data_IF_486457561284
#
_entry.id   IF_486457561284
#
_cell.length_a   1.000
_cell.length_b   1.000
_cell.length_c   1.000
_cell.angle_alpha   90.00
_cell.angle_beta   90.00
_cell.angle_gamma   90.00
#
_symmetry.space_group_name_H-M   'P 1'
#
loop_
_entity.id
_entity.type
_entity.pdbx_description
1 polymer ?
#
# COMPACT_ATOMS: atom_id res chain seq x y z
N UNK A 1 -5.09 -3.74 18.43
CA UNK A 1 -4.13 -4.95 17.50
C UNK A 1 -2.78 -4.35 17.08
N UNK A 2 -1.94 -5.35 16.71
CA UNK A 2 -0.72 -4.94 16.10
C UNK A 2 -1.00 -5.10 14.63
N UNK A 3 -0.09 -3.51 14.25
CA UNK A 3 -0.82 -3.58 12.35
C UNK A 3 0.65 -3.57 11.79
N UNK A 4 1.08 -4.40 10.83
CA UNK A 4 2.17 -4.40 9.97
C UNK A 4 1.32 -3.85 8.39
N UNK A 5 2.28 -2.48 8.31
CA UNK A 5 2.04 -2.21 6.90
C UNK A 5 2.90 -1.77 5.92
N UNK A 6 2.79 -2.29 4.67
CA UNK A 6 3.84 -2.52 3.47
C UNK A 6 3.53 -0.90 2.36
N UNK A 7 4.62 -0.22 2.68
CA UNK A 7 4.02 0.90 1.91
C UNK A 7 4.47 0.47 0.32
N UNK A 8 3.87 1.70 -0.33
CA UNK A 8 4.45 1.59 -1.77
C UNK A 8 6.42 1.54 -1.47
N UNK A 9 6.60 0.84 -3.21
CA UNK A 9 8.28 0.61 -3.53
C UNK A 9 8.54 1.94 -5.02
N UNK A 10 7.77 2.70 -4.43
CA UNK A 10 7.90 3.89 -5.06
C UNK A 10 8.58 5.39 -4.84
N UNK A 11 9.84 5.54 -4.87
CA UNK A 11 10.56 6.50 -3.63
C UNK A 11 10.57 5.88 -2.53
N UNK A 12 10.94 6.96 -1.76
CA UNK A 12 10.66 6.87 -0.41
C UNK A 12 9.69 7.70 0.28
N UNK A 13 9.14 7.36 1.29
CA UNK A 13 8.17 8.13 1.85
C UNK A 13 8.72 9.61 2.64
N UNK A 14 7.71 10.57 1.49
CA UNK A 14 8.58 12.05 2.18
C UNK A 14 8.94 12.80 0.74
N UNK A 15 9.84 11.97 -0.54
CA UNK A 15 9.76 11.91 -1.36
C UNK A 15 8.82 12.76 -2.55
N UNK A 16 7.64 12.57 -2.31
CA UNK A 16 7.03 12.91 -3.29
C UNK A 16 6.63 12.22 -4.11
N UNK A 17 7.20 10.99 -4.55
CA UNK A 17 7.43 10.38 -5.68
C UNK A 17 6.40 9.35 -5.72
N UNK A 18 5.77 8.60 -4.78
CA UNK A 18 4.27 8.27 -4.49
C UNK A 18 3.33 8.80 -4.71
N UNK A 19 2.99 10.30 -4.56
CA UNK A 19 2.22 10.91 -4.77
C UNK A 19 0.96 10.93 -3.61
N UNK A 20 -0.15 10.57 -4.19
CA UNK A 20 -1.52 10.43 -3.42
C UNK A 20 -1.36 9.04 -2.26
N UNK A 21 -0.88 8.29 -2.53
CA UNK A 21 -0.52 7.22 -1.25
C UNK A 21 0.60 7.25 -0.65
N UNK A 22 1.28 8.19 -0.57
CA UNK A 22 2.36 8.78 0.79
C UNK A 22 1.59 9.56 1.61
N UNK A 23 0.75 10.16 1.33
CA UNK A 23 -0.60 11.05 2.06
C UNK A 23 -1.41 10.08 2.63
N UNK A 24 -2.41 9.49 1.59
CA UNK A 24 -2.90 7.92 2.06
C UNK A 24 -2.57 7.16 3.90
N UNK A 25 -0.93 7.06 3.33
CA UNK A 25 -0.23 5.89 4.13
C UNK A 25 -0.29 6.74 5.39
N UNK A 26 0.19 8.09 5.96
CA UNK A 26 0.43 9.07 6.33
C UNK A 26 -1.04 9.08 7.28
N UNK A 27 -2.06 9.32 6.92
CA UNK A 27 -3.57 9.47 7.76
C UNK A 27 -3.65 8.30 7.99
N UNK A 28 -3.51 6.88 7.34
CA UNK A 28 -3.99 5.96 7.96
C UNK A 28 -3.31 5.37 9.46
N UNK A 29 -1.99 6.01 8.89
CA UNK A 29 -1.10 5.64 10.25
C UNK A 29 -1.33 6.27 11.50
N UNK A 30 -2.00 7.65 11.32
CA UNK A 30 -2.06 8.69 12.10
C UNK A 30 -4.07 7.82 12.78
N UNK A 31 -4.72 7.62 11.80
CA UNK A 31 -5.79 7.03 12.31
C UNK A 31 -5.62 5.80 13.27
N UNK A 32 -4.65 4.93 12.73
CA UNK A 32 -4.79 3.28 13.66
C UNK A 32 -3.91 4.06 14.98
N UNK A 33 -2.53 4.43 15.03
CA UNK A 33 -2.75 5.29 16.24
C UNK A 33 -3.55 5.74 17.06
N UNK A 34 -4.61 6.51 16.60
CA UNK A 34 -5.19 7.47 17.39
C UNK A 34 -6.45 6.34 18.14
N UNK A 35 -6.74 5.11 17.50
CA UNK A 35 -7.45 4.61 17.56
C UNK A 35 -6.89 3.22 18.85
N UNK A 36 -5.58 4.04 18.73
CA UNK A 36 -5.04 2.82 19.83
C UNK A 36 -4.43 1.50 19.25
N UNK A 37 -4.12 1.57 18.11
CA UNK A 37 -3.10 -0.19 17.38
C UNK A 37 -2.01 0.31 17.42
N UNK A 38 -1.33 -0.75 17.59
CA UNK A 38 0.20 -0.65 17.32
C UNK A 38 0.35 -0.38 16.04
N UNK A 39 1.54 0.34 14.89
CA UNK A 39 1.48 0.25 13.41
C UNK A 39 2.96 0.24 13.76
N UNK A 40 3.52 -0.82 12.66
CA UNK A 40 4.88 -1.14 12.28
C UNK A 40 4.89 -0.75 10.41
N UNK A 41 5.64 0.28 10.30
CA UNK A 41 5.67 0.34 8.56
C UNK A 41 6.77 -0.27 8.02
N UNK A 42 7.11 -0.98 7.20
CA UNK A 42 7.94 -0.86 6.22
C UNK A 42 8.07 -0.34 4.99
N UNK A 43 8.99 0.41 4.74
CA UNK A 43 9.01 1.06 3.94
C UNK A 43 10.84 1.44 3.30
N UNK A 44 10.92 1.97 2.25
CA UNK A 44 12.40 2.82 1.71
C UNK A 44 12.86 3.12 2.52
N UNK A 45 14.59 2.78 2.62
CA UNK A 45 15.70 3.44 3.30
C UNK A 45 15.03 5.03 2.82
N UNK A 46 15.80 6.18 4.16
CA UNK A 46 15.20 7.80 4.01
C UNK A 46 13.92 7.73 3.99
N UNK A 47 12.51 7.08 3.96
CA UNK A 47 11.49 7.44 4.28
C UNK A 47 11.24 8.13 5.64
N UNK A 48 10.05 8.56 6.27
CA UNK A 48 9.74 9.61 6.91
C UNK A 48 8.35 9.67 6.79
N UNK A 49 7.31 9.28 8.18
CA UNK A 49 6.31 9.50 8.65
C UNK A 49 6.38 11.25 8.75
N UNK A 50 4.99 11.51 9.40
CA UNK A 50 4.47 12.96 9.43
C UNK A 50 5.32 12.49 11.17
N UNK A 51 5.08 13.91 11.69
CA UNK A 51 5.72 14.25 13.27
C UNK A 51 4.41 13.43 13.90
N UNK A 52 3.50 13.63 13.44
CA UNK A 52 2.45 13.37 14.81
C UNK A 52 2.48 11.35 14.60
N UNK A 53 2.67 11.08 13.75
CA UNK A 53 3.29 9.19 13.66
C UNK A 53 4.19 8.92 14.78
N UNK A 54 4.99 9.90 15.64
CA UNK A 54 6.26 9.27 16.18
C UNK A 54 6.30 8.01 16.69
N UNK A 55 5.54 7.57 17.00
CA UNK A 55 4.78 6.23 17.75
C UNK A 55 4.82 4.77 16.83
N UNK A 56 4.70 5.16 15.71
CA UNK A 56 4.44 3.95 14.59
C UNK A 56 6.66 3.68 14.46
N UNK A 57 6.19 2.25 14.21
CA UNK A 57 7.49 1.80 14.12
C UNK A 57 7.97 1.66 12.56
N UNK A 58 9.12 2.77 11.99
CA UNK A 58 9.56 2.18 11.16
C UNK A 58 10.46 1.64 10.35
N UNK A 59 10.49 0.23 9.45
CA UNK A 59 11.39 -0.34 9.29
C UNK A 59 11.84 -0.28 7.78
N UNK A 60 13.21 -0.19 7.63
CA UNK A 60 13.97 0.49 6.53
C UNK A 60 14.07 -0.98 5.79
N UNK A 61 14.04 -0.58 3.97
CA UNK A 61 14.23 -1.72 3.15
C UNK A 61 15.54 -1.08 2.18
N UNK A 62 16.63 -1.26 1.43
CA UNK A 62 17.24 -0.74 0.75
C UNK A 62 16.90 -2.12 -0.53
N UNK A 63 17.16 -0.83 -2.10
CA UNK A 63 16.88 -2.03 -3.08
C UNK A 63 16.70 -1.23 -4.18
N UNK A 64 16.65 -2.23 -5.18
CA UNK A 64 16.03 -1.64 -6.68
C UNK A 64 14.73 -0.99 -6.64
N UNK A 65 14.51 0.27 -6.46
CA UNK A 65 12.83 1.04 -7.40
C UNK A 65 12.15 0.26 -8.04
N UNK A 66 11.24 -0.22 -8.45
CA UNK A 66 10.11 -0.92 -9.15
C UNK A 66 9.61 0.29 -9.91
N UNK A 67 9.50 0.60 -11.24
CA UNK A 67 8.85 1.15 -12.08
C UNK A 67 6.89 1.62 -12.26
N UNK A 68 7.04 2.49 -11.48
CA UNK A 68 5.20 2.52 -11.01
C UNK A 68 4.29 2.18 -12.63
N UNK A 69 3.57 1.57 -12.57
CA UNK A 69 2.42 0.57 -13.33
C UNK A 69 1.86 2.33 -14.26
N UNK A 70 1.77 3.69 -13.69
CA UNK A 70 1.66 4.36 -14.13
C UNK A 70 2.45 5.06 -15.43
N UNK A 71 3.69 3.98 -15.57
CA UNK A 71 4.53 4.63 -16.22
C UNK A 71 4.83 3.74 -17.48
N UNK A 72 4.21 2.60 -17.02
CA UNK A 72 4.74 1.20 -17.93
C UNK A 72 2.79 1.23 -19.16
N UNK A 73 2.96 0.54 -20.23
CA UNK A 73 1.66 0.17 -20.84
C UNK A 73 1.01 -1.08 -19.96
N UNK A 74 -0.14 -0.48 -20.46
CA UNK A 74 -1.25 -1.73 -19.75
C UNK A 74 -1.04 -2.97 -19.75
N UNK A 75 -0.38 -3.57 -21.21
CA UNK A 75 -0.20 -4.81 -21.01
C UNK A 75 1.12 -5.50 -21.12
N UNK A 76 2.26 -4.43 -20.38
CA UNK A 76 3.75 -4.35 -20.16
C UNK A 76 3.78 -5.74 -18.96
N UNK A 77 5.03 -6.44 -19.46
CA UNK A 77 5.01 -7.52 -18.16
C UNK A 77 5.63 -7.32 -16.99
N UNK A 78 5.19 -8.44 -16.13
CA UNK A 78 6.03 -8.36 -14.53
C UNK A 78 7.46 -8.14 -14.59
N UNK A 79 7.92 -7.33 -14.51
CA UNK A 79 9.73 -7.25 -14.00
C UNK A 79 9.73 -7.10 -12.51
N UNK A 80 10.80 -8.17 -11.85
CA UNK A 80 11.03 -7.83 -10.67
C UNK A 80 12.36 -7.79 -11.23
N UNK A 81 13.57 -6.24 -10.67
CA UNK A 81 14.96 -6.57 -10.55
C UNK A 81 15.85 -7.79 -9.43
N UNK A 82 16.69 -7.78 -9.53
CA UNK A 82 17.55 -8.73 -9.26
C UNK A 82 17.65 -8.45 -7.59
N UNK A 83 17.55 -7.37 -7.03
CA UNK A 83 17.67 -6.77 -5.65
C UNK A 83 16.17 -6.02 -5.52
N UNK A 84 15.43 -6.56 -6.52
CA UNK A 84 14.12 -5.57 -5.85
C UNK A 84 13.56 -5.12 -4.06
N UNK A 85 13.93 -3.60 -4.47
CA UNK A 85 12.98 -3.12 -3.15
C UNK A 85 11.60 -3.57 -2.37
N UNK A 86 10.85 -3.78 -3.72
CA UNK A 86 9.83 -4.51 -3.31
C UNK A 86 9.72 -5.98 -2.77
N UNK A 87 10.49 -6.93 -3.10
CA UNK A 87 10.47 -8.42 -2.75
C UNK A 87 11.13 -8.17 -1.46
N UNK A 88 12.18 -7.35 -0.90
CA UNK A 88 12.45 -7.19 0.55
C UNK A 88 11.82 -6.64 1.15
N UNK A 89 10.92 -5.87 0.83
CA UNK A 89 10.33 -5.04 1.98
C UNK A 89 9.03 -5.76 1.97
N UNK A 90 8.65 -7.00 1.49
CA UNK A 90 7.64 -7.85 1.23
C UNK A 90 8.49 -9.26 2.24
N UNK A 91 9.70 -9.33 1.77
CA UNK A 91 9.96 -10.61 2.86
C UNK A 91 10.54 -9.84 4.40
N UNK A 92 10.71 -8.82 4.98
CA UNK A 92 10.61 -7.99 5.65
C UNK A 92 9.18 -8.04 6.46
N UNK A 93 8.05 -7.37 5.70
CA UNK A 93 6.95 -6.87 6.25
C UNK A 93 6.19 -8.86 6.94
N UNK A 94 6.55 -10.00 5.98
CA UNK A 94 5.94 -11.37 5.85
C UNK A 94 6.53 -11.45 7.51
N UNK A 95 7.89 -11.34 7.54
CA UNK A 95 8.26 -12.17 8.82
C UNK A 95 7.65 -10.94 10.12
N UNK A 96 8.10 -9.79 10.22
CA UNK A 96 6.91 -9.27 11.28
C UNK A 96 5.74 -9.65 11.33
N UNK A 97 4.71 -10.04 10.23
CA UNK A 97 3.71 -10.29 10.39
C UNK A 97 3.01 -11.17 10.51
N UNK A 98 4.01 -12.26 10.84
CA UNK A 98 3.83 -13.67 11.54
C UNK A 98 3.83 -13.09 13.32
N UNK A 99 4.07 -12.05 13.93
CA UNK A 99 3.48 -11.60 15.00
C UNK A 99 2.55 -10.67 15.11
N UNK A 100 2.06 -10.42 13.77
CA UNK A 100 0.57 -9.30 13.92
C UNK A 100 -0.34 -10.05 13.74
N UNK A 101 -1.22 -8.81 14.04
CA UNK A 101 -3.26 -9.33 13.66
C UNK A 101 -3.77 -8.95 12.55
N UNK A 102 -2.97 -8.27 11.38
CA UNK A 102 -3.08 -8.12 10.45
C UNK A 102 -1.74 -7.63 9.54
N UNK A 103 -1.83 -7.67 8.07
CA UNK A 103 -0.57 -7.04 6.78
C UNK A 103 -1.84 -6.53 6.38
N UNK A 104 -1.43 -5.06 6.09
CA UNK A 104 -1.67 -3.92 5.26
C UNK A 104 -1.25 -4.03 3.77
N UNK A 105 -1.50 -4.30 2.86
CA UNK A 105 -0.65 -3.91 1.60
C UNK A 105 -0.91 -2.90 1.27
N UNK A 106 -0.28 -1.66 0.65
CA UNK A 106 -0.24 -0.50 -0.07
C UNK A 106 0.21 -0.49 -1.25
N UNK A 107 1.16 -1.06 -1.50
CA UNK A 107 1.65 -1.56 -3.01
C UNK A 107 0.88 -2.20 -4.27
N UNK A 108 0.45 -1.05 -5.06
CA UNK A 108 -0.08 -1.90 -6.54
C UNK A 108 1.15 -2.23 -7.03
N UNK A 109 1.00 -3.88 -6.85
CA UNK A 109 1.98 -4.53 -7.43
C UNK A 109 1.44 -6.08 -7.49
N UNK A 110 2.03 -6.69 -8.52
CA UNK A 110 1.92 -8.02 -8.79
C UNK A 110 2.29 -8.80 -7.79
N UNK A 111 3.66 -8.79 -7.03
CA UNK A 111 4.38 -9.38 -6.26
C UNK A 111 3.59 -9.92 -4.77
N UNK A 112 3.10 -8.75 -4.20
CA UNK A 112 2.70 -8.86 -2.86
C UNK A 112 0.89 -9.55 -3.47
N UNK A 113 0.44 -9.60 -4.04
CA UNK A 113 -0.27 -10.25 -4.46
C UNK A 113 -0.61 -11.59 -4.34
N UNK A 114 0.58 -11.91 -5.19
CA UNK A 114 0.63 -13.29 -5.92
C UNK A 114 1.63 -14.36 -4.33
N UNK A 115 2.19 -13.58 -3.85
CA UNK A 115 2.95 -14.38 -2.68
C UNK A 115 1.82 -14.81 -1.17
N UNK A 116 0.62 -13.56 -1.04
CA UNK A 116 0.03 -13.50 0.10
C UNK A 116 -1.21 -14.51 -0.05
N UNK A 117 -1.67 -15.03 -1.34
CA UNK A 117 -2.31 -15.71 -1.08
C UNK A 117 -2.99 -16.96 -0.37
N UNK A 118 -1.56 -17.45 -0.12
CA UNK A 118 -1.79 -18.80 0.82
C UNK A 118 -1.23 -18.43 1.71
N UNK A 119 -1.05 -17.48 2.72
CA UNK A 119 -0.61 -17.45 3.80
C UNK A 119 -1.62 -17.27 4.92
N UNK A 120 -1.31 -17.77 6.37
CA UNK A 120 -2.79 -18.01 7.23
C UNK A 120 -2.52 -16.46 8.21
N UNK A 121 -1.80 -15.50 7.45
CA UNK A 121 -1.46 -14.46 8.34
C UNK A 121 -2.88 -13.47 7.87
N UNK A 122 -4.03 -13.27 8.50
CA UNK A 122 -5.24 -11.70 8.00
C UNK A 122 -4.19 -10.51 6.77
N UNK A 123 -4.51 -10.56 5.79
CA UNK A 123 -4.11 -9.40 4.69
C UNK A 123 -5.27 -8.80 4.08
N UNK A 124 -4.76 -7.19 3.71
CA UNK A 124 -5.61 -7.09 3.15
C UNK A 124 -4.84 -5.93 2.11
N UNK A 125 -5.53 -5.80 0.95
CA UNK A 125 -4.62 -5.13 0.00
C UNK A 125 -5.31 -3.67 -0.35
N UNK A 126 -5.06 -2.66 0.04
CA UNK A 126 -5.57 -1.59 -0.39
C UNK A 126 -4.89 -0.93 -1.49
N UNK A 127 -5.92 -1.45 -2.77
CA UNK A 127 -6.02 -1.08 -4.14
C UNK A 127 -5.96 0.41 -3.95
N UNK A 128 -4.71 1.19 -4.40
CA UNK A 128 -4.49 2.81 -4.60
C UNK A 128 -4.42 2.65 -6.39
N UNK A 129 -4.67 2.57 -7.62
CA UNK A 129 -5.00 2.85 -8.38
C UNK A 129 -6.19 2.08 -9.37
N UNK A 130 -6.53 2.36 -10.51
CA UNK A 130 -7.26 2.16 -11.32
C UNK A 130 -6.89 0.85 -12.02
N UNK A 131 -7.64 0.26 -13.11
CA UNK A 131 -6.97 -0.92 -13.66
C UNK A 131 -5.94 -0.75 -14.39
N UNK A 132 -4.70 -0.30 -13.71
CA UNK A 132 -3.76 0.29 -15.19
C UNK A 132 -2.75 -0.75 -15.60
N UNK A 133 -2.96 -2.17 -15.14
CA UNK A 133 -2.39 -2.92 -15.97
C UNK A 133 -3.38 -4.55 -15.95
N UNK A 134 -3.21 -5.08 -17.26
CA UNK A 134 -3.60 -6.02 -17.26
C UNK A 134 -3.28 -7.69 -16.19
N UNK A 135 -2.20 -7.33 -16.03
CA UNK A 135 -1.37 -8.39 -15.43
C UNK A 135 -1.80 -8.35 -13.78
N UNK A 136 -1.74 -7.23 -13.47
CA UNK A 136 -2.87 -6.90 -12.23
C UNK A 136 -4.09 -7.20 -12.27
N UNK A 137 -4.71 -6.76 -12.66
CA UNK A 137 -6.14 -6.47 -13.11
C UNK A 137 -6.49 -8.11 -12.92
N UNK A 138 -5.74 -9.28 -14.02
CA UNK A 138 -5.97 -10.66 -13.67
C UNK A 138 -5.50 -11.26 -12.69
N UNK A 139 -4.62 -11.14 -12.48
CA UNK A 139 -4.31 -11.25 -10.75
C UNK A 139 -5.73 -11.43 -9.40
N UNK A 140 -5.92 -9.89 -9.45
CA UNK A 140 -6.65 -9.41 -8.85
C UNK A 140 -8.14 -10.19 -8.70
N UNK A 141 -8.24 -10.37 -10.25
CA UNK A 141 -9.81 -11.19 -10.62
C UNK A 141 -9.45 -12.37 -9.99
N UNK A 142 -8.54 -13.16 -10.04
CA UNK A 142 -8.25 -14.82 -9.62
C UNK A 142 -8.35 -15.17 -8.29
N UNK A 143 -7.52 -13.82 -7.02
CA UNK A 143 -7.50 -14.06 -5.88
C UNK A 143 -8.79 -13.66 -5.26
N UNK A 144 -9.60 -13.04 -6.02
CA UNK A 144 -10.85 -12.17 -5.64
C UNK A 144 -11.63 -12.89 -5.38
N UNK A 145 -11.79 -13.91 -6.56
CA UNK A 145 -12.91 -14.88 -6.51
C UNK A 145 -12.57 -16.06 -5.64
N UNK A 146 -11.69 -15.66 -4.59
CA UNK A 146 -11.28 -17.00 -3.70
C UNK A 146 -11.41 -16.09 -2.10
N UNK A 147 -10.67 -14.88 -2.00
CA UNK A 147 -10.71 -13.93 -1.01
C UNK A 147 -10.82 -12.83 -1.03
N UNK A 148 -12.39 -12.22 -1.22
CA UNK A 148 -13.12 -11.31 -1.73
C UNK A 148 -13.07 -10.01 -0.35
N UNK A 149 -12.43 -11.12 0.83
CA UNK A 149 -12.51 -9.48 2.42
C UNK A 149 -11.27 -9.17 2.16
N UNK A 150 -10.11 -9.69 1.10
CA UNK A 150 -8.57 -9.49 1.08
C UNK A 150 -8.43 -8.64 0.47
N UNK A 151 -9.58 -7.53 -0.16
CA UNK A 151 -9.54 -5.99 -1.26
C UNK A 151 -10.28 -4.89 -0.97
N UNK A 152 -9.89 -4.23 -0.30
CA UNK A 152 -10.48 -2.73 -0.12
C UNK A 152 -10.11 -1.83 -1.19
N UNK A 153 -11.00 -0.63 -1.35
CA UNK A 153 -10.62 0.21 -2.85
C UNK A 153 -11.22 1.29 -1.62
N UNK A 154 -10.93 2.29 -2.10
CA UNK A 154 -10.90 3.56 -2.03
C UNK A 154 -12.47 4.84 -2.00
N UNK A 155 -12.77 4.14 -3.78
CA UNK A 155 -13.87 4.51 -3.65
C UNK A 155 -14.48 3.74 -4.48
N UNK A 156 -16.00 3.68 -4.64
CA UNK A 156 -17.06 3.01 -5.86
C UNK A 156 -16.46 3.46 -6.89
N UNK A 157 -16.35 4.50 -7.45
CA UNK A 157 -15.71 4.78 -9.03
C UNK A 157 -14.75 4.05 -8.92
N UNK A 158 -13.45 3.88 -8.17
CA UNK A 158 -12.09 3.24 -8.60
C UNK A 158 -12.47 1.67 -8.24
N UNK A 159 -13.29 0.87 -7.69
CA UNK A 159 -13.81 -0.82 -7.50
C UNK A 159 -14.41 -0.85 -9.18
N UNK A 160 -15.49 0.21 -9.87
CA UNK A 160 -15.73 -0.18 -11.10
C UNK A 160 -14.68 -0.38 -12.23
N UNK A 161 -13.56 0.25 -12.17
CA UNK A 161 -12.35 -0.07 -12.60
C UNK A 161 -12.00 -1.72 -13.20
N UNK A 162 -12.62 -2.25 -12.32
CA UNK A 162 -12.61 -3.61 -11.75
C UNK A 162 -13.87 -4.58 -12.23
N UNK A 163 -14.57 -4.98 -12.82
CA UNK A 163 -15.62 -5.41 -13.59
C UNK A 163 -16.06 -6.62 -12.72
N UNK A 164 -15.56 -7.73 -12.27
CA UNK A 164 -15.69 -8.34 -11.39
C UNK A 164 -15.75 -8.46 -10.00
N UNK A 165 -15.26 -7.47 -9.56
CA UNK A 165 -15.89 -6.89 -8.18
C UNK A 165 -17.09 -6.57 -8.02
N UNK A 166 -17.74 -7.36 -7.46
CA UNK A 166 -19.36 -7.36 -7.29
C UNK A 166 -19.89 -6.72 -5.86
N UNK A 167 -18.53 -6.54 -4.90
CA UNK A 167 -19.01 -6.00 -3.31
C UNK A 167 -17.86 -5.67 -2.85
N UNK A 168 -17.44 -4.29 -3.40
CA UNK A 168 -16.28 -3.68 -3.19
C UNK A 168 -16.27 -3.53 -1.63
N UNK A 169 -15.02 -3.74 -0.44
CA UNK A 169 -15.10 -2.95 0.67
C UNK A 169 -14.55 -1.76 0.45
N UNK A 170 -15.20 -0.73 0.81
CA UNK A 170 -15.05 0.55 0.82
C UNK A 170 -14.28 1.63 2.18
N UNK A 171 -13.15 1.51 1.81
CA UNK A 171 -12.64 2.39 3.27
C UNK A 171 -12.54 4.03 3.34
N UNK A 172 -12.50 4.31 1.89
CA UNK A 172 -12.97 6.07 1.65
C UNK A 172 -11.63 6.75 2.08
N UNK A 173 -11.46 7.67 1.66
CA UNK A 173 -10.75 8.81 1.75
C UNK A 173 -10.48 9.50 2.88
N UNK A 174 -9.23 8.75 4.20
CA UNK A 174 -9.19 9.72 5.04
C UNK A 174 -8.32 10.90 4.80
N UNK A 175 -8.94 12.12 5.29
CA UNK A 175 -7.92 13.83 4.96
C UNK A 175 -8.05 13.90 6.41
N UNK A 176 -6.69 14.74 7.37
CA UNK A 176 -6.70 15.70 8.02
C UNK A 176 -7.04 17.05 7.74
N UNK A 177 -8.32 17.63 7.77
CA UNK A 177 -7.76 19.04 7.00
C UNK A 177 -7.18 20.02 7.77
N UNK A 178 -6.68 19.53 9.22
CA UNK A 178 -5.91 21.43 9.74
C UNK A 178 -4.57 20.67 9.18
N UNK A 179 -3.94 19.82 8.86
CA UNK A 179 -2.76 19.53 7.72
C UNK A 179 -2.58 19.91 6.53
N UNK A 180 -3.49 19.35 6.13
CA UNK A 180 -3.91 20.26 4.05
C UNK A 180 -3.80 21.86 4.20
N UNK A 181 -4.01 22.17 5.44
CA UNK A 181 -4.33 24.24 5.76
C UNK A 181 -3.10 24.72 6.13
N UNK A 182 -2.23 24.37 6.95
CA UNK A 182 -1.13 24.57 7.54
C UNK A 182 0.39 24.03 6.22
N UNK A 183 -0.11 23.86 5.51
CA UNK A 183 1.50 23.86 4.08
C UNK A 183 1.06 25.09 3.67
N UNK A 184 2.10 26.20 3.16
CA UNK A 184 1.70 27.60 2.54
C UNK A 184 1.43 26.84 0.88
N UNK A 185 0.64 27.62 0.13
CA UNK A 185 0.13 27.14 -0.99
C UNK A 185 1.52 27.42 -1.96
N UNK A 186 2.15 26.53 -3.01
CA UNK A 186 2.90 26.58 -3.92
C UNK A 186 2.59 27.95 -4.72
N UNK A 187 1.58 28.80 -4.60
CA UNK A 187 1.13 29.66 -5.59
C UNK A 187 1.52 31.40 -4.63
N UNK A 188 2.07 31.06 -3.36
CA UNK A 188 2.17 32.70 -2.58
C UNK A 188 3.64 32.79 -2.39
#
# INVERSE_FOLDING_TARGET
>A
MRIVLISTPIGFLGSGKGGGVELTLNFLVSGLLSLGHSVEVIAPKNSKLHESNVKAKLHFVEGEDQISWQHQNYNSPVSIPDNSLLAGMLEKGLDIAKHADVLLNMSYDWLPIWMTQNLDIPIAHIISMGSESSVISNLISKVYAKYPNNFAFHSKMQANDYPFIKKPIIIGNGFNFCLLYTSPSPRD
#
